data_IF_667708663596
#
_entry.id   IF_667708663596
#
_cell.length_a   1.000
_cell.length_b   1.000
_cell.length_c   1.000
_cell.angle_alpha   90.00
_cell.angle_beta   90.00
_cell.angle_gamma   90.00
#
_symmetry.space_group_name_H-M   'P 1'
#
loop_
_entity.id
_entity.type
_entity.pdbx_description
1 polymer ?
#
# COMPACT_ATOMS: atom_id res chain seq x y z
N UNK A 1 -5.79 14.04 3.01
CA UNK A 1 -4.44 13.89 1.98
C UNK A 1 -4.99 12.95 0.66
N UNK A 2 -4.54 11.59 1.57
CA UNK A 2 -5.02 10.22 0.62
C UNK A 2 -5.90 10.56 -0.37
N UNK A 3 -7.02 10.94 -0.42
CA UNK A 3 -8.09 10.77 -1.44
C UNK A 3 -8.00 11.91 -2.48
N UNK A 4 -7.88 13.41 -1.91
CA UNK A 4 -7.18 14.40 -3.09
C UNK A 4 -5.77 13.97 -3.62
N UNK A 5 -4.41 13.29 -3.32
CA UNK A 5 -3.69 12.45 -3.65
C UNK A 5 -4.06 11.42 -4.97
N UNK A 6 -4.77 10.48 -4.32
CA UNK A 6 -5.15 9.34 -5.47
C UNK A 6 -5.94 10.01 -6.72
N UNK A 7 -6.97 10.98 -6.32
CA UNK A 7 -7.98 11.99 -7.24
C UNK A 7 -7.28 12.23 -8.51
N UNK A 8 -5.73 12.99 -7.85
CA UNK A 8 -5.03 13.58 -9.06
C UNK A 8 -4.16 12.64 -9.64
N UNK A 9 -4.10 10.97 -9.13
CA UNK A 9 -3.63 10.56 -10.14
C UNK A 9 -4.65 9.30 -11.16
N UNK A 10 -5.97 10.50 -11.26
CA UNK A 10 -7.49 9.49 -12.16
C UNK A 10 -7.64 8.53 -11.45
N UNK A 11 -7.84 8.37 -9.76
CA UNK A 11 -8.64 7.34 -9.23
C UNK A 11 -10.09 7.92 -9.39
N UNK A 12 -10.99 7.05 -9.47
CA UNK A 12 -12.70 7.34 -9.34
C UNK A 12 -12.98 7.42 -8.01
N UNK A 13 -12.88 8.61 -7.31
CA UNK A 13 -13.03 8.78 -5.78
C UNK A 13 -14.34 8.62 -5.24
N UNK A 14 -15.65 8.98 -6.76
CA UNK A 14 -16.97 8.89 -6.54
C UNK A 14 -16.92 7.57 -6.43
N UNK A 15 -16.59 6.15 -6.46
CA UNK A 15 -17.29 5.17 -6.47
C UNK A 15 -15.79 4.35 -4.69
N UNK A 16 -14.67 5.04 -4.97
CA UNK A 16 -14.24 4.06 -4.06
C UNK A 16 -13.16 5.32 -3.19
N UNK A 17 -13.20 5.60 -1.17
CA UNK A 17 -12.39 6.51 -1.30
C UNK A 17 -12.01 5.94 0.09
N UNK A 18 -10.89 6.56 0.69
CA UNK A 18 -9.94 5.97 1.98
C UNK A 18 -10.91 6.87 2.99
N UNK A 19 -11.05 6.21 4.19
CA UNK A 19 -12.13 6.20 5.19
C UNK A 19 -11.14 6.09 6.43
N UNK A 20 -11.28 6.77 8.00
CA UNK A 20 -10.39 6.41 9.08
C UNK A 20 -11.04 5.81 10.02
N UNK A 21 -9.89 4.35 10.24
CA UNK A 21 -10.79 3.50 10.85
C UNK A 21 -10.53 3.71 12.12
N UNK A 22 -11.20 4.51 13.48
CA UNK A 22 -11.66 5.08 14.37
C UNK A 22 -10.54 4.19 15.61
N UNK A 23 -10.91 2.81 15.79
CA UNK A 23 -10.59 1.54 16.58
C UNK A 23 -11.15 0.19 15.60
N UNK A 24 -10.45 -0.50 16.44
CA UNK A 24 -10.70 -2.26 15.77
C UNK A 24 -11.94 -2.61 16.57
N UNK A 25 -12.31 -1.68 17.59
CA UNK A 25 -13.56 -2.15 18.59
C UNK A 25 -15.42 -2.85 17.31
N UNK A 26 -15.47 -3.68 17.16
CA UNK A 26 -17.08 -3.74 16.56
C UNK A 26 -18.07 -2.23 16.40
N UNK A 27 -18.07 -1.56 17.38
CA UNK A 27 -18.96 -0.31 17.13
C UNK A 27 -18.08 0.77 15.64
N UNK A 28 -16.90 0.79 15.93
CA UNK A 28 -16.17 1.52 15.10
C UNK A 28 -15.79 1.39 13.53
N UNK A 29 -16.03 -0.04 13.64
CA UNK A 29 -15.76 -0.78 12.44
C UNK A 29 -16.78 -1.17 11.73
N UNK A 30 -18.57 -1.11 12.10
CA UNK A 30 -19.05 -0.94 11.65
C UNK A 30 -19.77 0.91 11.50
N UNK A 31 -19.11 1.58 11.54
CA UNK A 31 -18.96 2.63 11.26
C UNK A 31 -18.42 2.91 9.43
N UNK A 32 -17.14 2.04 9.58
CA UNK A 32 -16.49 1.83 8.03
C UNK A 32 -17.30 1.49 6.94
N UNK A 33 -17.77 2.51 5.53
CA UNK A 33 -18.60 1.67 4.81
C UNK A 33 -17.88 0.30 3.86
N UNK A 34 -18.44 -0.47 3.70
CA UNK A 34 -18.73 -1.95 3.05
C UNK A 34 -19.02 -1.97 1.52
N UNK A 35 -18.15 -2.58 1.31
CA UNK A 35 -17.34 -3.66 1.20
C UNK A 35 -15.88 -2.75 1.24
N UNK A 36 -15.03 -3.38 1.82
CA UNK A 36 -13.69 -2.81 2.05
C UNK A 36 -12.64 -3.39 1.25
N UNK A 37 -12.09 -2.37 0.49
CA UNK A 37 -11.29 -3.17 -0.35
C UNK A 37 -9.64 -3.51 -0.30
N UNK A 38 -9.35 -2.18 0.64
CA UNK A 38 -7.62 -2.80 1.54
C UNK A 38 -7.91 -1.95 2.61
N UNK A 39 -6.99 -2.43 3.28
CA UNK A 39 -6.85 -1.38 4.61
C UNK A 39 -4.90 -1.05 4.76
N UNK A 40 -5.24 0.35 4.67
CA UNK A 40 -3.74 0.95 5.01
C UNK A 40 -3.67 1.01 6.89
N UNK A 41 -2.08 0.47 7.14
CA UNK A 41 -1.88 0.82 8.47
C UNK A 41 -0.75 1.38 8.56
N UNK A 42 -0.91 2.54 9.38
CA UNK A 42 0.53 3.19 9.64
C UNK A 42 1.19 2.52 11.16
N UNK A 43 2.02 2.35 10.91
CA UNK A 43 2.83 1.69 12.92
C UNK A 43 4.03 2.01 12.60
N UNK A 44 4.26 1.86 14.44
CA UNK A 44 5.98 2.29 14.75
C UNK A 44 6.92 1.49 14.33
N UNK A 45 8.16 1.27 13.89
CA UNK A 45 9.17 0.58 13.52
C UNK A 45 9.83 0.50 14.80
N UNK A 46 9.62 -0.77 15.82
CA UNK A 46 9.70 -1.07 17.03
C UNK A 46 10.96 -2.21 17.30
N UNK A 47 12.21 -2.52 17.98
CA UNK A 47 12.67 -3.45 17.82
C UNK A 47 12.27 -5.04 17.50
N UNK A 48 10.86 -4.80 18.69
CA UNK A 48 9.94 -6.57 18.95
C UNK A 48 9.51 -6.61 17.34
N UNK A 49 9.06 -5.33 16.50
CA UNK A 49 8.41 -5.62 15.04
C UNK A 49 9.46 -6.23 14.53
N UNK A 50 10.74 -5.79 14.42
CA UNK A 50 11.71 -5.97 13.88
C UNK A 50 11.79 -8.03 13.93
N UNK A 51 12.07 -7.54 14.76
CA UNK A 51 12.25 -9.37 15.38
C UNK A 51 10.98 -10.41 14.81
N UNK A 52 10.02 -9.85 14.85
CA UNK A 52 9.03 -10.84 14.51
C UNK A 52 8.51 -10.26 13.41
N UNK A 53 9.53 -10.02 12.57
CA UNK A 53 9.54 -9.67 10.79
C UNK A 53 10.40 -10.53 10.46
N UNK A 54 11.60 -10.81 11.33
CA UNK A 54 12.44 -11.67 10.98
C UNK A 54 12.13 -13.14 11.20
N UNK A 55 11.46 -13.31 12.32
CA UNK A 55 11.02 -14.86 12.68
C UNK A 55 10.22 -15.58 11.42
N UNK A 56 9.07 -14.22 10.60
CA UNK A 56 8.34 -14.61 10.19
C UNK A 56 8.69 -14.63 8.46
N UNK A 57 9.92 -13.91 8.22
CA UNK A 57 10.28 -14.36 7.40
C UNK A 57 11.39 -15.97 7.17
N UNK A 58 11.64 -15.91 8.59
CA UNK A 58 12.55 -17.46 9.00
C UNK A 58 11.43 -18.37 8.11
N UNK A 59 10.25 -18.22 8.91
CA UNK A 59 9.48 -19.16 8.97
C UNK A 59 8.63 -19.32 7.22
N UNK A 60 8.70 -18.33 6.95
CA UNK A 60 8.42 -18.67 5.38
C UNK A 60 9.50 -19.07 4.27
N UNK A 61 10.54 -18.95 4.65
CA UNK A 61 11.82 -19.52 3.99
C UNK A 61 11.73 -20.94 4.06
N UNK A 62 11.61 -21.24 5.36
CA UNK A 62 11.68 -22.94 5.60
C UNK A 62 10.15 -23.65 5.36
N UNK A 63 9.01 -23.20 5.54
CA UNK A 63 7.77 -24.05 5.40
C UNK A 63 7.45 -23.20 3.99
N UNK A 64 7.54 -22.39 3.36
CA UNK A 64 6.83 -21.77 1.96
C UNK A 64 5.39 -20.93 2.59
N UNK A 65 5.16 -20.71 1.55
CA UNK A 65 4.18 -19.94 1.65
C UNK A 65 3.40 -20.05 0.15
N UNK A 66 2.03 -19.68 0.26
CA UNK A 66 1.06 -19.77 -0.94
C UNK A 66 0.78 -18.10 -1.45
N UNK A 67 1.16 -17.49 -2.29
CA UNK A 67 1.09 -16.43 -3.05
C UNK A 67 0.23 -16.48 -4.20
N UNK A 68 -0.88 -15.70 -4.44
CA UNK A 68 -1.70 -15.53 -5.43
C UNK A 68 -0.93 -15.50 -6.92
N UNK A 69 -0.71 -15.17 -7.94
CA UNK A 69 -0.12 -14.57 -9.26
C UNK A 69 -0.84 -13.43 -9.42
N UNK A 70 -1.64 -13.22 -9.03
CA UNK A 70 -2.70 -12.07 -9.35
C UNK A 70 -2.61 -11.07 -8.58
N UNK A 71 -1.63 -11.33 -7.35
CA UNK A 71 -1.08 -10.42 -6.16
C UNK A 71 0.16 -8.99 -6.94
N UNK A 72 -0.75 -8.31 -7.21
CA UNK A 72 -0.04 -7.03 -7.10
C UNK A 72 0.82 -6.90 -5.83
N UNK A 73 2.82 -6.50 -6.63
CA UNK A 73 3.32 -6.20 -5.28
C UNK A 73 4.39 -5.51 -6.03
N UNK A 74 5.03 -4.41 -5.36
CA UNK A 74 5.87 -3.82 -5.58
C UNK A 74 7.09 -3.52 -4.55
N UNK A 75 8.05 -3.13 -4.95
CA UNK A 75 9.49 -2.95 -3.84
C UNK A 75 9.45 -1.48 -3.47
N UNK A 76 9.35 -1.12 -2.53
CA UNK A 76 10.20 0.02 -2.28
C UNK A 76 11.54 0.61 -2.30
N UNK A 77 12.24 1.40 -3.48
CA UNK A 77 13.89 1.83 -3.93
C UNK A 77 13.85 3.01 -3.19
N UNK A 78 12.82 3.77 -2.94
CA UNK A 78 12.57 5.39 -2.39
C UNK A 78 12.43 5.45 -1.20
N UNK A 79 13.50 6.06 0.05
CA UNK A 79 13.14 6.53 0.95
C UNK A 79 12.06 7.56 0.98
N UNK A 80 10.75 7.24 2.11
CA UNK A 80 10.08 8.13 2.18
C UNK A 80 8.63 8.17 1.59
N UNK A 81 8.68 7.11 0.56
CA UNK A 81 7.99 6.81 -0.55
C UNK A 81 6.58 5.70 0.14
N UNK A 82 6.43 5.23 1.68
CA UNK A 82 5.75 4.04 1.74
C UNK A 82 4.55 4.32 1.84
N UNK A 83 4.20 5.84 1.92
CA UNK A 83 2.76 5.71 1.70
C UNK A 83 2.53 5.82 0.47
N UNK A 84 3.15 6.55 -0.18
CA UNK A 84 2.46 6.38 -2.05
C UNK A 84 2.80 4.60 -2.83
N UNK A 85 3.44 3.86 -1.86
CA UNK A 85 3.85 2.27 -2.20
C UNK A 85 2.62 1.81 -1.88
N UNK A 86 2.13 2.09 -0.66
CA UNK A 86 1.44 1.44 0.21
C UNK A 86 -0.23 1.48 -0.68
N UNK A 87 -0.12 2.88 -1.18
CA UNK A 87 -1.78 3.27 -1.72
C UNK A 87 -1.52 2.55 -3.20
N UNK A 88 -0.39 2.59 -3.91
CA UNK A 88 -0.72 2.07 -5.01
C UNK A 88 -0.63 0.17 -4.93
N UNK A 89 -0.20 -0.62 -4.03
CA UNK A 89 -0.39 -1.31 -3.59
C UNK A 89 -1.97 -1.54 -3.10
N UNK A 90 -2.65 -0.96 -2.66
CA UNK A 90 -3.96 -1.09 -2.18
C UNK A 90 -5.12 -1.33 -3.56
N UNK A 91 -4.50 0.18 -4.70
CA UNK A 91 -5.19 0.50 -5.67
C UNK A 91 -5.08 -0.84 -6.90
N UNK A 92 -3.56 -0.90 -7.03
CA UNK A 92 -3.40 -2.38 -7.92
C UNK A 92 -4.17 -3.75 -7.84
N UNK A 93 -4.63 -3.71 -6.13
CA UNK A 93 -5.17 -5.46 -5.92
C UNK A 93 -6.42 -5.27 -6.31
N UNK A 94 -6.90 -3.87 -6.31
CA UNK A 94 -8.37 -3.37 -6.42
C UNK A 94 -8.85 -3.17 -8.10
N UNK A 95 -7.58 -2.93 -9.20
CA UNK A 95 -7.68 -2.41 -10.26
C UNK A 95 -8.58 -2.67 -10.89
N UNK A 96 -9.31 -4.31 -10.94
CA UNK A 96 -10.47 -4.69 -11.44
C UNK A 96 -11.60 -4.69 -11.26
N UNK A 97 -12.06 -3.80 -9.90
CA UNK A 97 -13.63 -3.05 -9.64
C UNK A 97 -13.22 -1.47 -9.98
N UNK A 98 -12.71 -1.14 -10.01
CA UNK A 98 -12.19 0.16 -10.98
C UNK A 98 -12.04 0.87 -12.37
N UNK A 99 -12.41 1.90 -12.71
CA UNK A 99 -11.92 2.13 -14.00
C UNK A 99 -10.96 4.02 -13.88
N UNK A 100 -9.50 3.55 -14.27
CA UNK A 100 -9.09 4.79 -14.23
C UNK A 100 -9.40 5.67 -15.00
N UNK A 101 -9.34 6.88 -15.09
CA UNK A 101 -9.16 8.22 -16.01
C UNK A 101 -8.46 7.76 -17.04
N UNK A 102 -8.81 7.76 -18.30
CA UNK A 102 -7.99 7.82 -19.69
C UNK A 102 -7.04 8.77 -19.63
N UNK A 103 -5.44 8.22 -19.61
CA UNK A 103 -4.27 8.61 -19.51
C UNK A 103 -3.65 9.62 -18.80
N UNK A 104 -5.03 9.14 -17.38
CA UNK A 104 -3.98 9.67 -16.03
C UNK A 104 -2.75 8.83 -15.61
N UNK A 105 -2.09 8.85 -14.61
CA UNK A 105 -1.07 8.73 -14.41
C UNK A 105 -1.28 7.16 -14.26
N UNK A 106 -2.12 6.81 -12.80
CA UNK A 106 -2.53 5.40 -12.42
C UNK A 106 -2.76 4.59 -13.90
N UNK A 107 -3.44 5.13 -15.08
CA UNK A 107 -3.96 4.39 -16.26
C UNK A 107 -2.68 4.59 -16.65
N UNK A 108 -1.79 5.34 -16.89
CA UNK A 108 -0.34 5.11 -18.10
C UNK A 108 0.47 3.95 -17.15
N UNK A 109 0.32 4.43 -15.65
CA UNK A 109 1.76 3.30 -14.84
C UNK A 109 1.04 2.11 -15.33
N UNK A 110 -0.33 1.55 -14.82
CA UNK A 110 -0.84 0.08 -14.53
C UNK A 110 -0.71 -0.33 -16.10
N UNK A 111 -0.53 0.44 -16.93
CA UNK A 111 0.07 -0.27 -18.22
C UNK A 111 1.15 -0.44 -18.40
N UNK A 112 2.18 0.59 -18.13
CA UNK A 112 3.98 0.32 -18.25
C UNK A 112 4.54 -0.93 -17.38
N UNK A 113 3.64 -1.35 -16.27
CA UNK A 113 4.01 -2.47 -15.63
C UNK A 113 3.54 -3.51 -15.88
N UNK A 114 3.01 -3.81 -16.67
CA UNK A 114 2.15 -5.13 -17.29
C UNK A 114 2.78 -6.51 -17.39
N UNK A 115 4.53 -6.06 -17.63
CA UNK A 115 5.22 -7.57 -17.71
C UNK A 115 6.72 -7.19 -16.93
N UNK A 116 6.51 -6.51 -15.37
CA UNK A 116 7.97 -6.10 -15.26
C UNK A 116 7.70 -6.27 -13.57
N UNK A 117 9.16 -6.92 -13.09
CA UNK A 117 9.31 -7.19 -11.89
C UNK A 117 8.97 -6.50 -10.42
N UNK A 118 8.63 -6.52 -9.68
CA UNK A 118 8.33 -5.97 -8.45
C UNK A 118 9.44 -4.58 -8.13
N UNK A 119 10.71 -5.49 -8.06
CA UNK A 119 12.05 -4.55 -8.42
C UNK A 119 12.05 -3.30 -9.28
N UNK A 120 11.89 -4.13 -10.79
CA UNK A 120 11.57 -3.60 -11.86
C UNK A 120 10.45 -2.15 -11.66
N UNK A 121 9.24 -2.08 -11.21
CA UNK A 121 8.11 -1.60 -11.04
C UNK A 121 9.04 -0.05 -9.87
N UNK A 122 9.56 -0.81 -8.92
CA UNK A 122 9.80 -0.21 -7.73
C UNK A 122 11.07 1.42 -8.41
N UNK A 123 11.47 0.88 -9.06
CA UNK A 123 13.00 1.27 -9.82
C UNK A 123 11.66 2.61 -10.84
N UNK A 124 10.82 2.00 -11.25
CA UNK A 124 10.51 3.03 -12.38
C UNK A 124 9.79 4.07 -11.82
N UNK A 125 9.40 3.87 -10.01
CA UNK A 125 8.88 4.52 -9.52
C UNK A 125 9.66 5.78 -8.99
N UNK A 126 11.04 5.08 -9.07
CA UNK A 126 12.06 6.40 -8.49
C UNK A 126 12.48 7.17 -9.36
N UNK A 127 12.30 6.72 -10.90
CA UNK A 127 12.54 7.60 -12.23
C UNK A 127 11.55 8.35 -12.61
N UNK A 128 10.46 8.45 -11.81
CA UNK A 128 9.00 9.25 -11.81
C UNK A 128 8.56 10.71 -11.78
N UNK A 129 9.43 11.88 -12.25
CA UNK A 129 9.45 12.92 -11.53
C UNK A 129 7.97 13.57 -11.34
N UNK A 130 7.16 12.97 -12.20
CA UNK A 130 5.49 13.29 -12.18
C UNK A 130 4.87 12.78 -10.83
N UNK A 131 5.18 11.38 -10.15
CA UNK A 131 5.28 11.05 -8.78
C UNK A 131 5.69 12.03 -7.86
N UNK A 132 6.65 12.11 -7.94
CA UNK A 132 7.67 12.87 -7.03
C UNK A 132 6.87 14.22 -6.74
N UNK A 133 6.63 15.25 -7.66
CA UNK A 133 5.94 15.96 -7.52
C UNK A 133 4.33 15.90 -6.82
N UNK A 134 3.69 15.30 -7.28
CA UNK A 134 2.52 14.99 -6.83
C UNK A 134 2.76 14.34 -5.04
N UNK A 135 4.00 13.40 -4.81
CA UNK A 135 3.47 13.35 -3.56
C UNK A 135 5.00 14.12 -2.54
N UNK A 136 5.02 14.97 -3.07
CA UNK A 136 5.52 16.59 -2.33
C UNK A 136 4.18 17.51 -2.46
N UNK A 137 3.80 17.76 -3.29
CA UNK A 137 1.88 18.28 -3.11
C UNK A 137 1.46 17.67 -2.05
N UNK A 138 1.15 16.53 -2.29
CA UNK A 138 0.04 15.61 -1.26
C UNK A 138 1.26 15.96 0.62
N UNK A 139 2.33 15.44 0.61
CA UNK A 139 3.05 16.17 2.09
C UNK A 139 2.75 17.48 2.53
N UNK A 140 2.24 18.29 1.39
CA UNK A 140 2.55 19.99 2.49
C UNK A 140 0.86 20.18 2.64
N UNK A 141 0.19 19.53 1.80
CA UNK A 141 -1.10 19.50 2.42
C UNK A 141 -2.15 18.63 3.87
N UNK A 142 -0.90 17.94 4.53
CA UNK A 142 -1.01 17.24 5.86
C UNK A 142 -1.24 18.63 6.55
N UNK A 143 -1.89 18.29 8.04
CA UNK A 143 -2.37 18.81 9.32
C UNK A 143 -1.20 18.87 10.21
N UNK A 144 0.11 17.72 10.26
CA UNK A 144 1.27 18.01 10.89
C UNK A 144 2.51 18.20 10.03
N UNK A 145 3.12 18.87 10.92
CA UNK A 145 4.57 19.57 10.69
C UNK A 145 5.30 18.39 9.88
N UNK A 146 6.20 18.79 8.22
CA UNK A 146 7.14 17.83 8.07
C UNK A 146 8.24 17.99 9.10
N UNK A 147 9.08 16.42 8.60
CA UNK A 147 10.37 16.48 9.69
C UNK A 147 11.42 17.92 9.20
N UNK A 148 11.53 17.98 10.27
CA UNK A 148 12.71 19.49 9.92
C UNK A 148 13.78 18.98 8.95
N UNK A 149 13.96 17.64 9.05
CA UNK A 149 15.26 17.01 8.22
C UNK A 149 14.96 16.02 7.09
N UNK A 150 15.62 15.92 6.25
CA UNK A 150 15.21 14.09 5.55
C UNK A 150 16.14 13.02 6.27
N UNK A 151 17.07 13.61 7.11
CA UNK A 151 17.93 12.82 7.81
C UNK A 151 17.07 12.17 9.15
N UNK A 152 15.93 13.22 9.52
CA UNK A 152 15.61 12.56 10.93
C UNK A 152 14.83 11.01 10.48
N UNK A 153 15.27 10.32 11.59
CA UNK A 153 14.50 9.00 11.79
C UNK A 153 13.31 8.87 11.92
N UNK A 154 12.65 8.44 10.50
CA UNK A 154 11.39 7.54 10.14
C UNK A 154 11.36 7.04 11.31
N UNK A 155 10.37 6.32 12.15
CA UNK A 155 10.25 5.41 13.23
C UNK A 155 8.73 4.82 12.37
N UNK A 156 7.90 5.42 11.83
CA UNK A 156 6.50 4.86 11.44
C UNK A 156 6.98 4.59 10.25
N UNK A 157 5.90 3.50 9.55
CA UNK A 157 5.87 2.50 8.36
C UNK A 157 4.64 2.54 7.93
N UNK A 158 4.02 2.63 6.67
CA UNK A 158 2.81 2.75 5.86
C UNK A 158 3.13 0.86 5.30
N UNK A 159 1.46 0.11 5.43
CA UNK A 159 1.47 -0.95 5.10
C UNK A 159 0.03 -1.43 4.92
N UNK A 160 0.19 -2.21 3.28
CA UNK A 160 -1.16 -1.92 2.88
C UNK A 160 -1.67 -3.90 3.03
N UNK A 161 -3.14 -3.83 3.60
CA UNK A 161 -3.83 -4.77 2.90
C UNK A 161 -4.61 -5.00 2.37
N UNK A 162 -5.00 -6.35 1.87
CA UNK A 162 -5.73 -6.61 0.47
C UNK A 162 -6.20 -8.07 0.42
N UNK A 163 -7.54 -8.33 0.22
CA UNK A 163 -7.79 -9.31 -0.30
C UNK A 163 -7.54 -9.85 -1.85
N UNK A 164 -6.77 -10.81 -2.26
CA UNK A 164 -6.64 -11.10 -3.57
C UNK A 164 -6.71 -13.10 -3.53
N UNK A 165 -8.33 -13.20 -4.48
CA UNK A 165 -8.25 -14.62 -4.69
C UNK A 165 -8.58 -15.35 -3.45
N UNK A 166 -9.53 -14.86 -2.36
CA UNK A 166 -9.84 -14.90 -0.93
C UNK A 166 -8.79 -15.77 -0.09
N UNK A 167 -7.61 -14.64 -0.23
CA UNK A 167 -6.62 -14.64 1.12
C UNK A 167 -5.94 -13.34 1.68
N UNK A 168 -6.03 -13.00 2.41
CA UNK A 168 -5.68 -11.82 2.77
C UNK A 168 -4.04 -11.77 2.42
N UNK A 169 -3.29 -10.63 2.04
CA UNK A 169 -2.24 -10.09 1.97
C UNK A 169 -1.93 -9.05 2.45
N UNK A 170 -0.68 -9.20 3.24
CA UNK A 170 -0.28 -7.73 3.86
C UNK A 170 0.91 -7.13 2.53
N UNK A 171 1.11 -6.24 1.50
CA UNK A 171 1.96 -5.85 1.07
C UNK A 171 3.01 -4.28 2.06
N UNK A 172 4.28 -4.93 1.81
CA UNK A 172 5.04 -4.00 2.61
C UNK A 172 6.35 -4.17 1.10
N UNK A 173 6.55 -2.41 1.05
CA UNK A 173 7.40 -2.36 -0.18
C UNK A 173 8.73 -2.61 0.46
N UNK A 174 8.91 -2.87 1.67
CA UNK A 174 10.32 -2.61 2.37
C UNK A 174 11.07 -3.44 1.77
N UNK A 175 12.43 -3.21 2.12
CA UNK A 175 13.80 -4.39 1.39
C UNK A 175 13.63 -5.54 3.03
N UNK A 176 13.18 -5.07 4.01
CA UNK A 176 12.96 -6.13 4.59
C UNK A 176 12.18 -7.32 4.74
N UNK A 177 11.10 -7.16 3.82
CA UNK A 177 9.66 -7.92 3.82
C UNK A 177 10.11 -9.00 2.10
N UNK A 178 10.24 -8.18 1.26
CA UNK A 178 10.39 -8.26 -0.13
C UNK A 178 9.49 -9.25 -0.44
N UNK A 179 8.97 -9.27 -0.50
CA UNK A 179 7.90 -10.12 -0.89
C UNK A 179 6.42 -10.12 -0.06
N UNK A 180 4.79 -10.14 -0.39
CA UNK A 180 3.75 -10.68 -0.06
C UNK A 180 3.67 -11.22 0.96
N UNK A 181 2.83 -10.91 2.41
CA UNK A 181 3.17 -12.38 3.11
C UNK A 181 1.29 -12.40 2.72
N UNK A 182 0.47 -13.97 3.10
CA UNK A 182 -0.26 -14.61 2.98
C UNK A 182 -0.70 -14.77 4.56
N UNK A 183 -1.69 -13.99 4.65
CA UNK A 183 -2.22 -14.18 6.22
C UNK A 183 -3.80 -15.00 6.48
N UNK A 184 -3.63 -15.56 5.10
CA UNK A 184 -4.50 -16.65 5.07
C UNK A 184 -6.08 -16.20 4.33
N UNK A 185 -6.89 -17.17 4.32
CA UNK A 185 -8.42 -17.12 3.92
C UNK A 185 -9.25 -15.71 4.89
N UNK A 186 -9.58 -14.39 3.69
CA UNK A 186 -10.46 -13.20 3.88
C UNK A 186 -11.04 -13.02 2.69
N UNK A 187 -12.05 -12.23 2.48
CA UNK A 187 -12.92 -11.50 1.99
C UNK A 187 -13.02 -9.87 2.18
N UNK A 188 -13.36 -9.21 1.28
CA UNK A 188 -13.33 -7.87 1.42
C UNK A 188 -14.48 -7.47 2.27
N UNK A 189 -15.03 -8.73 2.36
CA UNK A 189 -16.49 -8.22 3.92
C UNK A 189 -15.77 -8.85 5.24
N UNK A 190 -14.83 -9.47 5.07
CA UNK A 190 -14.14 -9.66 6.60
C UNK A 190 -12.71 -9.38 6.75
N UNK A 191 -12.27 -8.46 5.72
CA UNK A 191 -10.51 -7.62 6.17
C UNK A 191 -10.68 -7.11 7.27
N UNK A 192 -11.74 -6.75 7.74
CA UNK A 192 -11.48 -5.51 8.96
C UNK A 192 -11.82 -6.32 10.39
#
# INVERSE_FOLDING_TARGET
VMNAYVASMGFPTSEFRFCDVLSTEEWALAMVPTPVAAVILLYPIKPHTEEADKQEAARIDKEGQMVSPNVYYMRQTVGNACGTVGILHAIGNMRHLVRFSPDSFLDKFFNKIKTKTPEEIGQLLEEDDELENLHGSAAETGQSEQLESVDDQIITHFVCFSCVDGSLYELDGDRRKGRPINHGPSSPYTIL
#
